data_IF_225784130718
#
_entry.id   IF_225784130718
#
_cell.length_a   1.000
_cell.length_b   1.000
_cell.length_c   1.000
_cell.angle_alpha   90.00
_cell.angle_beta   90.00
_cell.angle_gamma   90.00
#
_symmetry.space_group_name_H-M   'P 1'
#
loop_
_entity.id
_entity.type
_entity.pdbx_description
1 polymer ?
#
# COMPACT_ATOMS: atom_id res chain seq x y z
N UNK A 1 -0.13 16.78 -13.65
CA UNK A 1 -1.07 15.96 -13.91
C UNK A 1 -0.48 14.21 -13.66
N UNK A 2 -2.03 13.49 -13.24
CA UNK A 2 -1.91 12.65 -13.01
C UNK A 2 -2.75 11.83 -14.42
N UNK A 3 -2.42 11.00 -15.31
CA UNK A 3 -3.37 10.11 -16.35
C UNK A 3 -3.12 8.69 -16.11
N UNK A 4 -4.43 8.01 -15.67
CA UNK A 4 -4.33 6.55 -15.71
C UNK A 4 -5.12 6.02 -17.20
N UNK A 5 -4.15 5.45 -18.13
CA UNK A 5 -4.50 4.47 -18.79
C UNK A 5 -5.88 3.03 -18.40
N UNK A 6 -6.79 3.04 -19.58
CA UNK A 6 -7.29 1.60 -19.12
C UNK A 6 -6.06 0.40 -19.37
N UNK A 7 -6.70 -0.27 -18.01
CA UNK A 7 -5.91 -1.46 -18.40
C UNK A 7 -4.30 -1.18 -17.44
N UNK A 8 -3.95 -0.55 -17.22
CA UNK A 8 -2.84 0.21 -16.21
C UNK A 8 -2.88 -0.45 -15.06
N UNK A 9 -1.82 -1.40 -14.91
CA UNK A 9 -2.04 -1.64 -12.82
C UNK A 9 -1.42 -0.46 -12.76
N UNK A 10 -1.16 0.42 -11.14
CA UNK A 10 -0.79 1.33 -10.76
C UNK A 10 -0.54 1.52 -9.30
N UNK A 11 0.40 1.54 -8.57
CA UNK A 11 1.03 1.89 -7.26
C UNK A 11 0.82 3.54 -6.79
N UNK A 12 0.35 3.64 -5.79
CA UNK A 12 0.80 5.07 -4.95
C UNK A 12 1.49 4.55 -3.77
N UNK A 13 2.62 5.20 -4.18
CA UNK A 13 3.70 5.08 -2.62
C UNK A 13 3.83 6.52 -2.47
N UNK A 14 4.91 6.12 -0.81
CA UNK A 14 5.13 7.52 -0.91
C UNK A 14 5.10 7.20 0.81
N UNK A 15 5.79 8.08 2.22
CA UNK A 15 5.80 8.57 3.42
C UNK A 15 3.66 8.24 3.85
N UNK A 16 3.65 7.55 4.77
CA UNK A 16 2.51 8.05 5.61
C UNK A 16 2.30 9.83 6.09
N UNK A 17 0.99 10.10 5.77
CA UNK A 17 0.53 11.17 5.31
C UNK A 17 0.90 12.11 4.46
N UNK A 18 1.45 11.90 3.46
CA UNK A 18 1.71 12.34 1.96
C UNK A 18 0.47 12.66 1.18
N UNK A 19 -0.95 11.81 1.39
CA UNK A 19 -1.87 12.03 0.92
C UNK A 19 -2.77 11.01 0.02
N UNK A 20 -1.95 9.77 -0.23
CA UNK A 20 -2.05 8.91 -0.84
C UNK A 20 -3.51 8.39 -0.82
N UNK A 21 -4.35 7.98 0.49
CA UNK A 21 -5.67 7.47 0.30
C UNK A 21 -6.43 9.01 0.39
N UNK A 22 -5.83 10.05 0.43
CA UNK A 22 -6.76 11.29 0.44
C UNK A 22 -6.92 11.06 -0.76
N UNK A 23 -5.87 11.29 -2.03
CA UNK A 23 -6.30 10.87 -3.41
C UNK A 23 -7.23 9.74 -4.24
N UNK A 24 -6.93 8.68 -3.38
CA UNK A 24 -7.66 7.68 -3.42
C UNK A 24 -9.11 8.03 -3.26
N UNK A 25 -9.69 8.26 -2.03
CA UNK A 25 -11.00 9.04 -1.66
C UNK A 25 -11.54 10.16 -2.32
N UNK A 26 -10.68 10.98 -2.90
CA UNK A 26 -11.22 12.04 -4.29
C UNK A 26 -11.63 11.52 -5.53
N UNK A 27 -11.04 10.69 -5.93
CA UNK A 27 -10.47 10.17 -6.94
C UNK A 27 -12.52 9.07 -6.95
N UNK A 28 -12.61 8.37 -5.77
CA UNK A 28 -14.21 7.71 -5.91
C UNK A 28 -14.82 8.44 -5.35
N UNK A 29 -14.99 9.76 -4.87
CA UNK A 29 -15.96 10.85 -4.79
C UNK A 29 -16.29 10.70 -3.53
N UNK A 30 -15.26 10.47 -2.29
CA UNK A 30 -15.30 10.26 -0.80
C UNK A 30 -15.32 11.65 -0.19
N UNK A 31 -14.45 12.50 -1.03
CA UNK A 31 -13.79 13.92 -0.86
C UNK A 31 -14.24 14.43 -1.99
N UNK A 32 -15.13 15.53 -1.62
CA UNK A 32 -15.29 16.75 -2.75
C UNK A 32 -14.52 17.69 -2.40
N UNK A 33 -14.24 18.25 -0.88
CA UNK A 33 -13.36 19.51 -0.81
C UNK A 33 -11.97 19.82 -1.24
N UNK A 34 -11.63 20.09 -2.79
CA UNK A 34 -10.54 19.66 -3.44
C UNK A 34 -10.45 20.70 -4.62
N UNK A 35 -9.19 21.08 -4.64
CA UNK A 35 -8.84 22.17 -5.61
C UNK A 35 -8.39 21.60 -6.99
N UNK A 36 -8.93 21.82 -7.88
CA UNK A 36 -8.50 20.92 -9.46
C UNK A 36 -9.65 20.33 -10.37
N UNK A 37 -9.47 19.44 -10.80
CA UNK A 37 -11.04 18.69 -11.55
C UNK A 37 -10.16 17.12 -11.94
N UNK A 38 -11.27 16.15 -11.59
CA UNK A 38 -11.13 14.69 -11.97
C UNK A 38 -11.47 14.57 -13.16
N UNK A 39 -11.45 13.99 -14.31
CA UNK A 39 -12.00 13.63 -15.47
C UNK A 39 -11.89 11.58 -15.31
N UNK A 40 -13.13 11.20 -15.51
CA UNK A 40 -13.21 9.70 -15.32
C UNK A 40 -13.61 9.31 -17.05
N UNK A 41 -13.09 8.73 -17.08
CA UNK A 41 -13.50 7.87 -18.81
C UNK A 41 -14.86 7.31 -18.72
N UNK A 42 -15.40 7.31 -19.89
CA UNK A 42 -16.28 6.88 -20.44
C UNK A 42 -16.92 5.35 -19.66
N UNK A 43 -17.83 4.67 -19.47
CA UNK A 43 -18.06 3.30 -18.65
C UNK A 43 -17.07 3.01 -17.77
N UNK A 44 -16.73 4.03 -17.00
CA UNK A 44 -16.04 3.60 -15.76
C UNK A 44 -16.77 2.95 -14.65
N UNK A 45 -16.74 1.24 -14.22
CA UNK A 45 -17.57 1.21 -12.91
C UNK A 45 -16.27 0.74 -12.00
N UNK A 46 -16.64 1.40 -10.47
CA UNK A 46 -15.38 1.69 -9.74
C UNK A 46 -15.78 0.55 -8.71
N UNK A 47 -14.62 -0.14 -8.27
CA UNK A 47 -14.80 -1.04 -6.81
C UNK A 47 -13.66 -0.40 -5.74
N UNK A 48 -14.52 -0.12 -5.06
CA UNK A 48 -13.23 0.45 -4.11
C UNK A 48 -13.41 -0.14 -2.56
N UNK A 49 -12.17 -0.25 -2.40
CA UNK A 49 -11.34 -1.30 -1.14
C UNK A 49 -10.84 -0.31 0.34
N UNK A 50 -11.47 0.51 1.11
CA UNK A 50 -11.33 1.34 1.71
C UNK A 50 -10.66 0.55 3.26
N UNK A 51 -9.72 0.93 3.97
CA UNK A 51 -9.09 0.23 4.78
C UNK A 51 -10.00 -0.24 6.02
N UNK A 52 -11.47 0.09 6.15
CA UNK A 52 -11.86 -0.13 6.57
C UNK A 52 -13.20 -1.28 6.52
N UNK A 53 -13.49 -1.69 4.92
CA UNK A 53 -14.06 -2.80 4.71
C UNK A 53 -14.45 -3.56 5.27
N UNK A 54 -13.85 -4.31 5.66
CA UNK A 54 -14.09 -5.58 6.46
C UNK A 54 -15.02 -5.64 7.88
N UNK A 55 -15.24 -3.81 8.45
CA UNK A 55 -16.03 -3.51 8.95
C UNK A 55 -17.84 -3.30 8.83
N UNK A 56 -17.32 -3.00 7.10
CA UNK A 56 -18.44 -2.87 6.27
C UNK A 56 -19.30 -3.56 6.36
N UNK A 57 -19.53 -5.49 6.61
CA UNK A 57 -19.29 -6.49 6.42
C UNK A 57 -20.85 -6.79 6.87
N UNK A 58 -22.00 -7.09 6.43
CA UNK A 58 -23.20 -7.79 7.12
C UNK A 58 -23.05 -9.10 8.47
N UNK A 59 -22.55 -8.29 9.55
CA UNK A 59 -22.37 -9.14 10.71
C UNK A 59 -23.19 -10.66 10.40
N UNK A 60 -24.77 -10.38 10.51
CA UNK A 60 -25.39 -11.47 10.57
C UNK A 60 -25.74 -12.61 9.18
N UNK A 61 -25.22 -12.33 8.37
CA UNK A 61 -25.02 -12.96 7.17
C UNK A 61 -23.93 -13.98 7.35
N UNK A 62 -23.77 -15.44 6.66
CA UNK A 62 -22.89 -15.65 6.46
C UNK A 62 -22.18 -15.81 5.44
N UNK A 63 -20.52 -16.45 5.24
CA UNK A 63 -19.92 -16.01 4.07
C UNK A 63 -20.47 -16.55 3.26
N UNK A 64 -21.30 -17.75 2.88
CA UNK A 64 -22.23 -17.92 1.90
C UNK A 64 -23.11 -16.56 0.99
N UNK A 65 -24.14 -16.14 2.10
CA UNK A 65 -24.66 -15.43 1.68
C UNK A 65 -24.57 -14.25 1.15
N UNK A 66 -23.02 -13.98 1.97
CA UNK A 66 -22.51 -12.36 1.58
C UNK A 66 -22.03 -12.46 0.06
N UNK A 67 -21.68 -13.87 -0.22
CA UNK A 67 -21.42 -13.47 -1.85
C UNK A 67 -21.95 -14.19 -2.77
N UNK A 68 -23.11 -14.96 -2.16
CA UNK A 68 -24.54 -15.55 -2.57
C UNK A 68 -25.67 -13.56 -3.33
N UNK A 69 -25.32 -12.78 -2.32
CA UNK A 69 -26.05 -11.62 -2.71
C UNK A 69 -25.54 -10.50 -4.03
N UNK A 70 -24.15 -10.94 -4.07
CA UNK A 70 -23.70 -10.18 -5.42
C UNK A 70 -23.41 -11.05 -6.29
N UNK A 71 -23.51 -12.36 -6.41
CA UNK A 71 -22.94 -13.58 -7.46
C UNK A 71 -23.93 -13.70 -8.46
N UNK A 72 -23.84 -13.21 -9.55
CA UNK A 72 -25.00 -13.31 -10.70
C UNK A 72 -24.42 -14.26 -11.73
N UNK A 73 -25.20 -14.57 -12.63
CA UNK A 73 -25.23 -15.65 -13.68
C UNK A 73 -24.32 -16.96 -13.51
N UNK A 74 -23.02 -16.82 -14.07
CA UNK A 74 -21.84 -17.97 -13.94
C UNK A 74 -21.19 -17.99 -12.87
N UNK A 75 -20.99 -17.25 -12.18
CA UNK A 75 -20.67 -17.16 -10.43
C UNK A 75 -21.36 -17.40 -9.35
N UNK A 76 -22.53 -17.65 -9.54
CA UNK A 76 -23.22 -18.58 -8.50
C UNK A 76 -23.14 -20.10 -8.40
N UNK A 77 -23.19 -20.50 -9.25
CA UNK A 77 -22.68 -22.18 -9.12
C UNK A 77 -21.75 -22.55 -8.87
N UNK A 78 -20.18 -21.24 -8.74
CA UNK A 78 -18.92 -21.50 -8.39
C UNK A 78 -18.86 -20.99 -6.72
N UNK A 79 -19.78 -20.02 -6.33
CA UNK A 79 -19.68 -19.74 -5.00
C UNK A 79 -18.59 -20.32 -3.78
N UNK A 80 -18.39 -21.68 -3.72
CA UNK A 80 -17.91 -22.60 -2.67
C UNK A 80 -16.29 -22.87 -3.31
N UNK A 81 -16.14 -23.01 -4.68
CA UNK A 81 -14.68 -22.90 -5.29
C UNK A 81 -14.19 -21.37 -5.11
N UNK A 82 -14.96 -20.83 -5.34
CA UNK A 82 -14.61 -19.02 -5.13
C UNK A 82 -14.16 -19.22 -3.72
N UNK A 83 -14.82 -19.11 -2.66
CA UNK A 83 -14.98 -19.00 -1.48
C UNK A 83 -13.36 -20.03 -1.12
N UNK A 84 -13.69 -21.08 -1.62
CA UNK A 84 -12.54 -22.10 -1.34
C UNK A 84 -10.85 -21.63 -1.65
N UNK A 85 -10.94 -20.49 -2.87
CA UNK A 85 -9.60 -19.98 -3.62
C UNK A 85 -9.40 -19.12 -2.59
N UNK A 86 -10.10 -18.38 -1.66
CA UNK A 86 -10.02 -17.55 -0.46
C UNK A 86 -10.07 -17.76 1.05
N UNK A 87 -9.18 -18.94 0.96
CA UNK A 87 -9.61 -20.00 2.24
C UNK A 87 -10.41 -20.15 3.21
N UNK A 88 -11.78 -20.27 2.34
CA UNK A 88 -12.91 -20.36 3.49
C UNK A 88 -13.15 -22.03 2.99
N UNK A 89 -13.15 -22.82 3.90
CA UNK A 89 -13.09 -24.01 3.81
C UNK A 89 -15.14 -24.67 4.56
N UNK A 90 -15.04 -25.67 3.89
CA UNK A 90 -17.00 -26.42 3.85
C UNK A 90 -17.05 -25.90 4.83
N UNK A 91 -16.30 -25.93 6.50
CA UNK A 91 -16.93 -25.67 7.47
C UNK A 91 -17.05 -24.05 7.86
N UNK A 92 -16.67 -23.24 7.10
CA UNK A 92 -16.39 -21.67 7.07
C UNK A 92 -17.45 -21.11 6.70
N UNK A 93 -17.88 -21.42 5.17
CA UNK A 93 -19.11 -21.10 4.73
C UNK A 93 -20.44 -20.53 5.06
N UNK A 94 -20.63 -21.57 5.96
CA UNK A 94 -21.96 -21.30 6.99
C UNK A 94 -21.52 -20.62 8.33
N UNK A 95 -20.54 -20.26 8.88
CA UNK A 95 -20.14 -19.61 9.82
C UNK A 95 -20.72 -17.51 9.31
N UNK A 96 -21.30 -17.26 10.44
CA UNK A 96 -21.90 -15.59 9.97
C UNK A 96 -20.46 -14.68 10.55
N UNK A 97 -20.65 -13.73 9.52
CA UNK A 97 -19.52 -12.68 9.35
C UNK A 97 -18.87 -12.10 10.65
N UNK A 98 -19.97 -12.45 11.66
CA UNK A 98 -19.61 -11.80 13.48
C UNK A 98 -18.65 -12.41 13.73
N UNK A 99 -18.76 -13.59 13.81
CA UNK A 99 -17.69 -14.95 14.53
C UNK A 99 -16.52 -14.78 13.79
N UNK A 100 -16.30 -14.40 12.38
CA UNK A 100 -15.01 -14.11 11.87
C UNK A 100 -14.08 -13.45 13.07
N UNK A 101 -12.91 -13.94 12.57
CA UNK A 101 -11.80 -13.03 12.63
C UNK A 101 -11.09 -11.71 11.95
N UNK A 102 -10.23 -11.01 12.52
CA UNK A 102 -10.21 -9.55 11.76
C UNK A 102 -9.88 -10.39 9.90
N UNK A 103 -8.89 -10.73 9.89
CA UNK A 103 -8.30 -11.39 8.55
C UNK A 103 -8.83 -11.64 7.76
N UNK A 104 -9.87 -13.12 8.55
CA UNK A 104 -11.13 -13.57 7.90
C UNK A 104 -12.18 -12.93 7.25
N UNK A 105 -12.59 -11.41 8.38
CA UNK A 105 -13.33 -10.84 7.64
C UNK A 105 -12.96 -9.71 6.36
N UNK A 106 -11.97 -9.89 6.34
CA UNK A 106 -10.77 -9.05 5.38
C UNK A 106 -10.86 -9.79 3.88
N UNK A 107 -10.61 -11.03 3.74
CA UNK A 107 -10.41 -11.66 2.57
C UNK A 107 -11.68 -11.92 2.06
N UNK A 108 -13.35 -12.07 3.25
CA UNK A 108 -14.30 -12.08 2.83
C UNK A 108 -15.06 -10.65 2.29
N UNK A 109 -14.15 -9.47 2.28
CA UNK A 109 -14.57 -8.55 1.98
C UNK A 109 -14.16 -7.96 0.57
N UNK A 110 -12.47 -8.80 0.39
CA UNK A 110 -11.79 -8.70 -0.52
C UNK A 110 -12.54 -9.66 -1.49
N UNK A 111 -12.61 -10.35 -1.28
CA UNK A 111 -13.48 -11.81 -1.97
C UNK A 111 -15.01 -11.15 -2.70
N UNK A 112 -15.79 -10.40 -1.99
CA UNK A 112 -16.83 -9.96 -2.13
C UNK A 112 -16.86 -8.56 -3.34
N UNK A 113 -16.03 -7.59 -3.21
CA UNK A 113 -15.24 -6.81 -4.12
C UNK A 113 -14.85 -7.31 -5.46
N UNK A 114 -13.91 -8.36 -5.43
CA UNK A 114 -13.40 -8.87 -6.95
C UNK A 114 -14.50 -9.30 -7.57
N UNK A 115 -15.42 -9.77 -7.04
CA UNK A 115 -16.43 -10.06 -7.51
C UNK A 115 -17.56 -9.61 -8.34
N UNK A 116 -17.72 -8.32 -7.75
CA UNK A 116 -18.23 -6.98 -8.30
C UNK A 116 -18.19 -6.84 -9.25
N UNK A 117 -19.05 -6.53 -10.36
CA UNK A 117 -18.58 -6.06 -12.05
C UNK A 117 -18.41 -4.80 -11.15
N UNK A 118 -16.92 -4.35 -12.01
CA UNK A 118 -15.85 -3.06 -12.45
C UNK A 118 -14.67 -3.42 -13.25
N UNK A 119 -14.17 -1.92 -13.65
CA UNK A 119 -13.61 -1.70 -14.50
C UNK A 119 -12.14 -1.15 -14.08
N UNK A 120 -12.40 0.03 -13.16
CA UNK A 120 -11.41 0.15 -12.21
C UNK A 120 -11.36 -0.24 -11.04
N UNK A 121 -10.74 -0.78 -10.25
CA UNK A 121 -10.40 -1.43 -8.58
C UNK A 121 -9.52 -0.12 -8.31
N UNK A 122 -10.14 0.09 -6.76
CA UNK A 122 -9.07 1.22 -5.91
C UNK A 122 -8.76 0.52 -4.59
N UNK A 123 -7.76 -0.09 -4.18
CA UNK A 123 -7.25 -0.79 -3.01
C UNK A 123 -6.55 0.37 -1.89
N UNK A 124 -6.58 0.62 -0.45
CA UNK A 124 -6.10 1.59 0.01
C UNK A 124 -5.84 0.20 1.15
N UNK A 125 -4.18 0.33 1.14
CA UNK A 125 -4.30 -1.13 2.24
C UNK A 125 -4.85 -1.84 2.09
N UNK A 126 -5.08 -2.81 1.17
CA UNK A 126 -5.46 -4.09 1.26
C UNK A 126 -5.05 -5.18 2.13
N UNK A 127 -3.54 -5.26 2.28
CA UNK A 127 -2.60 -5.76 2.58
C UNK A 127 -2.68 -5.89 4.00
N UNK A 128 -3.38 -4.84 4.71
CA UNK A 128 -3.45 -4.64 6.40
C UNK A 128 -4.40 -6.00 6.64
N UNK A 129 -3.42 -6.67 8.04
CA UNK A 129 -4.62 -7.77 8.68
C UNK A 129 -4.55 -8.72 7.63
N UNK A 130 -3.85 -8.82 6.53
CA UNK A 130 -4.05 -9.95 5.90
C UNK A 130 -2.14 -11.27 6.56
N UNK A 131 -2.17 -12.52 6.75
CA UNK A 131 -1.32 -13.38 6.58
C UNK A 131 -0.73 -13.26 5.34
N UNK A 132 0.30 -13.83 5.04
CA UNK A 132 1.21 -14.14 3.99
C UNK A 132 0.33 -15.06 2.56
N UNK A 133 -0.21 -15.75 3.25
CA UNK A 133 -0.94 -16.38 2.14
C UNK A 133 -2.23 -16.16 1.53
N UNK A 134 -2.90 -15.20 2.62
CA UNK A 134 -3.54 -14.29 2.10
C UNK A 134 -3.33 -13.46 1.41
N UNK A 135 -2.38 -12.92 1.69
CA UNK A 135 -1.51 -11.79 0.22
C UNK A 135 -1.32 -12.52 -1.03
N UNK A 136 -0.78 -13.93 -0.69
CA UNK A 136 -0.24 -14.02 -2.13
C UNK A 136 -1.71 -14.40 -2.95
N UNK A 137 -2.82 -15.03 -2.28
CA UNK A 137 -4.23 -15.35 -3.04
C UNK A 137 -4.72 -13.98 -3.52
N UNK A 138 -4.44 -12.64 -2.62
CA UNK A 138 -5.10 -11.91 -3.06
C UNK A 138 -4.36 -11.04 -4.44
N UNK A 139 -2.91 -11.45 -4.32
CA UNK A 139 -1.80 -10.95 -5.47
C UNK A 139 -2.13 -11.41 -6.45
N UNK A 140 -2.33 -12.57 -6.76
CA UNK A 140 -3.11 -13.80 -8.18
C UNK A 140 -4.22 -13.62 -8.51
N UNK A 141 -4.75 -13.22 -7.63
CA UNK A 141 -6.20 -12.86 -8.37
C UNK A 141 -6.00 -11.72 -8.64
N UNK A 142 -5.29 -10.20 -8.27
CA UNK A 142 -5.32 -9.01 -8.89
C UNK A 142 -4.55 -9.11 -10.39
N UNK A 143 -3.66 -10.17 -10.02
CA UNK A 143 -2.38 -10.23 -11.68
C UNK A 143 -3.66 -10.79 -12.59
N UNK A 144 -4.74 -11.61 -12.08
CA UNK A 144 -5.74 -12.06 -13.74
C UNK A 144 -6.99 -11.24 -13.62
N UNK A 145 -7.06 -9.96 -12.75
CA UNK A 145 -7.42 -8.89 -13.25
C UNK A 145 -7.12 -8.05 -14.46
N UNK A 146 -8.24 -8.09 -15.05
CA UNK A 146 -7.96 -7.31 -16.50
C UNK A 146 -8.02 -6.18 -16.57
N UNK A 147 -8.55 -5.23 -15.89
CA UNK A 147 -9.28 -3.87 -15.70
C UNK A 147 -8.45 -2.89 -14.87
N UNK A 148 -8.28 -1.44 -14.95
CA UNK A 148 -7.49 -0.70 -14.09
C UNK A 148 -7.67 -0.75 -13.06
N UNK A 149 -6.62 -0.60 -11.96
CA UNK A 149 -5.90 -1.30 -10.72
C UNK A 149 -5.16 -0.18 -10.45
N UNK A 150 -5.35 0.40 -8.90
CA UNK A 150 -5.07 1.53 -8.43
C UNK A 150 -4.66 0.92 -6.96
N UNK A 151 -3.48 0.72 -6.51
CA UNK A 151 -3.29 0.27 -5.58
C UNK A 151 -2.63 1.48 -4.27
N UNK A 152 -3.05 1.66 -3.10
CA UNK A 152 -2.17 2.77 -2.04
C UNK A 152 -1.45 1.43 -1.22
N UNK A 153 0.00 1.14 -1.01
CA UNK A 153 0.12 0.08 -0.19
C UNK A 153 1.73 0.77 -0.36
N UNK A 154 2.18 -0.11 1.33
CA UNK A 154 3.50 0.12 1.76
C UNK A 154 4.14 -0.94 1.76
N UNK A 155 3.89 -2.40 1.06
CA UNK A 155 3.84 -3.73 1.04
C UNK A 155 4.79 -3.71 0.13
N UNK A 156 6.22 -3.69 -0.11
CA UNK A 156 7.26 -3.74 -1.34
C UNK A 156 6.62 -5.04 -2.10
N UNK A 157 6.37 -6.23 -1.38
CA UNK A 157 6.95 -7.68 -1.83
C UNK A 157 5.01 -8.03 -2.44
N UNK A 158 4.26 -7.04 -2.20
CA UNK A 158 2.79 -7.31 -2.72
C UNK A 158 3.03 -6.50 -3.92
N UNK A 159 3.39 -5.33 -4.48
CA UNK A 159 3.78 -4.80 -4.79
C UNK A 159 4.36 -5.39 -6.03
N UNK A 160 5.17 -6.01 -6.12
CA UNK A 160 6.90 -6.33 -6.84
C UNK A 160 5.60 -7.40 -7.58
N UNK A 161 6.09 -6.96 -9.18
CA UNK A 161 5.57 -7.21 -10.23
C UNK A 161 4.01 -7.57 -10.06
N UNK A 162 3.49 -6.25 -9.55
CA UNK A 162 1.66 -6.72 -9.42
C UNK A 162 1.58 -5.07 -10.67
N UNK A 163 2.17 -4.16 -10.40
CA UNK A 163 2.34 -2.86 -10.96
C UNK A 163 3.09 -2.75 -12.13
N UNK A 164 3.07 -2.21 -13.09
CA UNK A 164 3.84 -1.38 -14.02
C UNK A 164 4.33 -0.06 -13.93
N UNK A 165 3.37 0.85 -13.08
CA UNK A 165 3.86 2.21 -12.85
C UNK A 165 3.56 2.26 -11.76
N UNK A 166 4.35 3.81 -10.99
CA UNK A 166 3.95 4.01 -9.35
C UNK A 166 3.79 5.86 -9.57
N UNK A 167 3.31 5.81 -8.69
CA UNK A 167 3.27 7.33 -8.52
C UNK A 167 3.66 8.02 -6.86
N UNK A 168 4.48 8.55 -6.92
CA UNK A 168 5.58 8.34 -5.57
C UNK A 168 4.75 10.41 -5.40
N UNK A 169 4.25 10.10 -3.87
CA UNK A 169 3.36 10.99 -2.96
C UNK A 169 4.64 11.46 -2.35
N UNK A 170 5.09 12.73 -2.63
CA UNK A 170 6.59 13.49 -1.61
C UNK A 170 6.53 14.67 -1.85
N UNK A 171 6.62 15.40 -0.72
CA UNK A 171 6.63 17.05 -0.48
C UNK A 171 5.25 17.83 -0.86
N UNK A 172 4.18 17.25 -1.15
CA UNK A 172 3.24 17.65 -1.35
C UNK A 172 2.55 17.81 -2.94
N UNK A 173 4.13 16.89 -4.11
CA UNK A 173 3.95 16.66 -5.26
C UNK A 173 3.66 14.79 -5.44
N UNK A 174 3.37 14.91 -6.42
CA UNK A 174 2.85 13.69 -7.18
C UNK A 174 4.06 13.57 -8.41
N UNK A 175 5.29 12.50 -8.40
CA UNK A 175 5.91 12.01 -9.72
C UNK A 175 5.62 10.78 -10.09
N UNK A 176 5.61 10.19 -11.12
CA UNK A 176 5.36 9.56 -12.13
C UNK A 176 6.40 8.61 -12.09
N UNK A 177 6.90 7.26 -11.83
CA UNK A 177 8.07 6.34 -12.41
C UNK A 177 7.08 4.97 -12.83
N UNK A 178 7.85 4.90 -14.46
CA UNK A 178 7.40 3.82 -15.21
C UNK A 178 8.64 2.69 -14.72
N UNK A 179 8.27 1.55 -14.36
CA UNK A 179 8.93 0.46 -13.61
C UNK A 179 7.66 0.14 -12.47
N UNK A 180 8.39 -1.22 -12.13
CA UNK A 180 8.47 -2.06 -10.86
C UNK A 180 8.86 -1.20 -9.49
N UNK A 181 7.96 -1.91 -8.64
CA UNK A 181 8.72 -1.10 -7.46
C UNK A 181 10.10 -1.32 -6.81
N UNK A 182 10.72 -2.76 -6.96
CA UNK A 182 12.11 -2.95 -6.95
C UNK A 182 13.10 -1.78 -8.00
N UNK A 183 13.05 -1.63 -9.22
CA UNK A 183 13.32 -1.09 -9.99
C UNK A 183 13.62 0.58 -9.56
N UNK A 184 11.96 1.15 -9.08
CA UNK A 184 12.20 2.69 -8.08
C UNK A 184 12.77 2.51 -6.84
N UNK A 185 12.65 1.55 -6.26
CA UNK A 185 13.73 1.42 -4.69
C UNK A 185 14.97 1.61 -5.30
N UNK A 186 15.49 0.84 -5.88
CA UNK A 186 16.77 0.90 -6.58
C UNK A 186 17.28 2.38 -7.10
N UNK A 187 16.81 2.85 -8.12
CA UNK A 187 16.74 4.12 -8.94
C UNK A 187 17.03 4.93 -7.14
N UNK A 188 15.80 5.05 -6.57
CA UNK A 188 15.86 5.96 -5.00
C UNK A 188 17.32 5.90 -4.12
N UNK A 189 17.77 4.52 -4.24
CA UNK A 189 19.07 4.32 -3.29
C UNK A 189 20.36 4.91 -4.12
N UNK A 190 20.26 4.95 -5.55
CA UNK A 190 21.19 5.29 -6.36
C UNK A 190 21.30 7.07 -6.25
N UNK A 191 20.32 7.79 -6.33
CA UNK A 191 19.83 9.20 -5.85
C UNK A 191 20.39 9.35 -4.83
N UNK A 192 20.48 8.62 -3.57
CA UNK A 192 20.74 8.71 -2.17
C UNK A 192 21.93 8.78 -1.97
N UNK A 193 22.44 7.86 -2.80
CA UNK A 193 24.29 7.59 -2.58
C UNK A 193 24.49 8.94 -3.20
N UNK A 194 24.45 9.11 -4.48
CA UNK A 194 25.19 10.51 -5.28
C UNK A 194 24.67 11.95 -4.65
N UNK A 195 23.96 12.14 -4.04
CA UNK A 195 23.05 13.11 -2.70
C UNK A 195 24.36 13.31 -1.76
N UNK A 196 24.71 11.67 -1.42
CA UNK A 196 25.71 11.99 -0.20
C UNK A 196 27.29 12.58 -0.58
N UNK A 197 27.31 11.80 -1.81
CA UNK A 197 28.93 12.02 -2.32
C UNK A 197 28.99 13.53 -3.12
N UNK A 198 28.07 14.18 -3.04
CA UNK A 198 28.14 15.72 -3.70
C UNK A 198 28.08 16.62 -2.83
N UNK A 199 27.79 16.32 -1.16
CA UNK A 199 27.92 17.26 -0.19
C UNK A 199 29.42 17.52 -0.16
N UNK A 200 30.23 18.25 -0.47
CA UNK A 200 31.95 18.68 -0.05
C UNK A 200 31.78 18.73 1.60
N UNK A 201 32.79 17.81 1.96
CA UNK A 201 33.37 17.74 2.97
C UNK A 201 33.99 18.51 3.66
N UNK A 202 32.78 19.84 4.62
CA UNK A 202 33.98 20.27 5.22
C UNK A 202 34.69 19.92 5.94
N UNK A 203 36.01 20.21 5.39
CA UNK A 203 37.63 20.10 6.32
C UNK A 203 37.09 20.31 7.60
N UNK A 204 36.85 19.77 8.50
CA UNK A 204 36.82 19.70 10.17
C UNK A 204 38.48 20.07 10.16
N UNK A 205 38.70 21.14 10.86
CA UNK A 205 39.59 21.97 11.02
C UNK A 205 39.95 21.34 12.73
N UNK A 206 40.86 20.59 13.01
CA UNK A 206 41.04 20.01 14.15
C UNK A 206 40.29 21.20 15.45
N UNK A 207 39.33 21.16 16.30
CA UNK A 207 38.89 22.22 17.08
C UNK A 207 39.68 21.66 18.39
N UNK A 208 40.22 23.32 18.65
CA UNK A 208 40.85 24.08 19.89
C UNK A 208 40.53 23.18 20.93
N UNK A 209 39.52 22.70 21.21
CA UNK A 209 39.30 21.58 22.39
C UNK A 209 39.68 20.06 22.80
N UNK A 210 40.12 19.94 21.81
CA UNK A 210 41.24 18.72 22.12
C UNK A 210 42.95 19.07 22.59
N UNK A 211 43.10 19.96 21.96
CA UNK A 211 44.58 20.92 22.39
C UNK A 211 44.13 21.37 23.78
N UNK A 212 43.47 22.03 24.12
CA UNK A 212 42.58 22.54 25.87
C UNK A 212 42.73 21.06 26.48
N UNK A 213 42.24 19.78 26.25
CA UNK A 213 42.00 18.65 27.34
C UNK A 213 43.08 17.85 27.42
N UNK A 214 44.12 18.33 26.04
CA UNK A 214 45.31 17.37 26.22
C UNK A 214 46.14 18.19 27.46
N UNK A 215 46.12 19.58 27.47
CA UNK A 215 47.50 20.52 28.04
C UNK A 215 46.48 20.51 29.50
N UNK A 216 45.20 20.55 29.73
CA UNK A 216 44.76 20.42 31.11
C UNK A 216 44.74 18.71 32.01
N UNK A 217 45.82 17.80 31.35
CA UNK A 217 45.70 16.79 31.77
C UNK A 217 47.32 16.59 31.97
N UNK A 218 47.94 17.53 31.37
CA UNK A 218 49.55 17.45 31.42
C UNK A 218 50.05 18.00 32.68
N UNK A 219 49.02 19.47 32.90
CA UNK A 219 49.50 20.02 33.93
C UNK A 219 48.84 19.17 35.20
N UNK A 220 47.70 18.37 35.34
CA UNK A 220 47.10 17.74 36.59
C UNK A 220 47.91 16.74 36.44
N UNK A 221 48.97 15.98 35.91
CA UNK A 221 50.10 14.98 36.02
C UNK A 221 51.27 15.90 36.27
N UNK A 222 51.64 17.21 35.96
CA UNK A 222 52.49 17.66 37.08
C UNK A 222 52.38 18.13 38.45
N UNK A 223 50.99 18.74 38.55
CA UNK A 223 50.57 18.44 40.20
C UNK A 223 50.96 17.56 41.05
N UNK A 224 50.36 16.28 39.97
CA UNK A 224 50.52 14.67 41.00
C UNK A 224 52.24 14.48 41.56
N UNK A 225 52.94 15.07 40.56
CA UNK A 225 54.61 14.61 41.12
C UNK A 225 55.22 15.62 41.82
N UNK A 226 54.59 16.60 42.30
CA UNK A 226 55.35 17.84 43.37
C UNK A 226 54.45 17.69 44.77
N UNK A 227 53.44 16.85 45.04
CA UNK A 227 53.47 16.46 46.38
C UNK A 227 53.91 14.76 46.60
#
# INVERSE_FOLDING_TARGET
>A
NLTIERGNKVAFVGRNGEGKSTMAKIIVGDINDYTGSIKLGAGVQMGYYAQNQAAMLNLDKTVFETIDDIAQGDIRPKIRNILGSFLFGDDDIDKKVKVLSGGEKARLALAKLLLTPSNLLILDEPTNHLDMNSKDILKNALLQYTGTLIVVSHDRDFLSGLTDELYEFRDGAVHEFKGDIMEFLDAAKEESTAAKASTPSKVSTPSSSKQAYEQSKERERERRKLQ
#
